data_IF_849994730873
#
_entry.id   IF_849994730873
#
_cell.length_a   1.000
_cell.length_b   1.000
_cell.length_c   1.000
_cell.angle_alpha   90.00
_cell.angle_beta   90.00
_cell.angle_gamma   90.00
#
_symmetry.space_group_name_H-M   'P 1'
#
loop_
_entity.id
_entity.type
_entity.pdbx_description
1 polymer ?
#
# COMPACT_ATOMS: atom_id res chain seq x y z
N UNK A 1 3.13 5.38 -21.47
CA UNK A 1 2.06 6.83 -20.10
C UNK A 1 0.83 5.29 -19.40
N UNK A 2 1.10 6.64 -18.41
CA UNK A 2 0.32 6.02 -17.19
C UNK A 2 -0.95 7.04 -16.23
N UNK A 3 -1.87 6.73 -16.16
CA UNK A 3 -3.03 8.06 -15.05
C UNK A 3 -2.50 8.12 -13.75
N UNK A 4 -2.89 9.22 -13.52
CA UNK A 4 -1.82 10.14 -12.04
C UNK A 4 -3.26 11.03 -11.70
N UNK A 5 -3.75 10.45 -10.57
CA UNK A 5 -4.61 11.23 -9.45
C UNK A 5 -3.62 12.71 -9.17
N UNK A 6 -4.00 13.58 -9.61
CA UNK A 6 -3.06 14.80 -8.19
C UNK A 6 -3.91 15.48 -7.61
N UNK A 7 -3.21 15.55 -6.52
CA UNK A 7 -4.16 16.60 -5.58
C UNK A 7 -3.21 17.56 -4.98
N UNK A 8 -3.92 18.97 -4.57
CA UNK A 8 -3.30 19.97 -4.27
C UNK A 8 -3.83 20.14 -2.19
N UNK A 9 -3.10 20.62 -1.55
CA UNK A 9 -3.12 21.44 -0.63
C UNK A 9 -2.66 22.39 -0.36
N UNK A 10 -2.91 23.60 0.57
CA UNK A 10 -2.97 25.00 0.72
C UNK A 10 -1.47 25.10 1.33
N UNK A 11 -1.14 24.15 2.24
CA UNK A 11 0.56 24.42 2.95
C UNK A 11 1.66 22.90 2.45
N UNK A 12 0.90 22.22 1.92
CA UNK A 12 1.58 20.85 1.33
C UNK A 12 2.06 20.88 0.18
N UNK A 13 1.10 21.43 -1.20
CA UNK A 13 1.26 21.61 -2.07
C UNK A 13 0.79 20.03 -3.22
N UNK A 14 1.81 19.93 -4.48
CA UNK A 14 0.89 18.99 -4.41
C UNK A 14 1.70 17.69 -4.71
N UNK A 15 0.44 16.83 -4.82
CA UNK A 15 1.07 15.57 -4.76
C UNK A 15 0.38 14.52 -5.91
N UNK A 16 1.31 13.93 -6.62
CA UNK A 16 0.57 12.54 -7.57
C UNK A 16 0.38 11.22 -6.94
N UNK A 17 -0.64 10.79 -7.13
CA UNK A 17 -0.37 8.84 -7.16
C UNK A 17 -0.95 8.39 -8.53
N UNK A 18 -0.12 7.36 -9.08
CA UNK A 18 -0.24 6.95 -9.85
C UNK A 18 -1.48 5.52 -9.80
N UNK A 19 -2.73 5.68 -10.63
CA UNK A 19 -3.73 4.86 -10.60
C UNK A 19 -3.04 3.51 -11.01
N UNK A 20 -3.63 2.68 -10.24
CA UNK A 20 -3.53 1.18 -10.28
C UNK A 20 -1.92 0.45 -9.65
N UNK A 21 -1.64 -0.55 -10.37
CA UNK A 21 -0.61 -1.38 -9.52
C UNK A 21 0.56 -0.42 -9.03
N UNK A 22 0.84 -0.80 -7.51
CA UNK A 22 2.18 0.01 -6.67
C UNK A 22 3.74 -0.62 -6.67
N UNK A 23 4.81 -0.39 -7.35
CA UNK A 23 5.74 -1.15 -7.48
C UNK A 23 6.21 -1.15 -6.55
N UNK A 24 7.00 0.05 -5.46
CA UNK A 24 7.27 0.56 -4.36
C UNK A 24 6.63 -0.53 -3.46
N UNK A 25 5.18 -0.39 -3.33
CA UNK A 25 4.30 -1.20 -2.24
C UNK A 25 4.68 -2.71 -2.39
N UNK A 26 4.54 -3.42 -3.63
CA UNK A 26 4.98 -4.68 -3.88
C UNK A 26 6.70 -5.05 -3.23
N UNK A 27 7.44 -4.30 -3.47
CA UNK A 27 8.56 -4.54 -3.02
C UNK A 27 8.91 -4.27 -1.52
N UNK A 28 8.58 -3.52 -1.77
CA UNK A 28 9.03 -2.90 0.44
C UNK A 28 7.43 -2.86 1.53
N UNK A 29 6.69 -3.22 0.94
CA UNK A 29 5.50 -3.74 1.87
C UNK A 29 5.20 -2.52 3.07
N UNK A 30 5.52 -2.81 4.37
CA UNK A 30 5.27 -1.91 5.46
C UNK A 30 6.12 -1.38 5.18
N UNK A 31 8.01 -1.00 4.79
CA UNK A 31 8.07 0.09 4.93
C UNK A 31 7.60 1.14 3.64
N UNK A 32 7.16 1.16 2.60
CA UNK A 32 6.52 1.76 1.82
C UNK A 32 5.24 2.06 2.39
N UNK A 33 4.77 1.60 3.35
CA UNK A 33 3.32 2.25 4.26
C UNK A 33 4.29 3.26 5.13
N UNK A 34 5.01 2.86 5.93
CA UNK A 34 5.62 3.88 6.65
C UNK A 34 5.97 5.41 6.22
N UNK A 35 6.88 5.16 4.80
CA UNK A 35 7.72 5.88 4.23
C UNK A 35 6.33 6.97 3.72
N UNK A 36 5.08 6.24 3.25
CA UNK A 36 3.78 7.12 3.20
C UNK A 36 3.10 7.83 3.66
N UNK A 37 3.36 7.69 5.09
CA UNK A 37 2.62 7.82 6.12
C UNK A 37 1.28 7.28 6.31
N UNK A 38 0.52 6.03 5.95
CA UNK A 38 -0.52 5.49 6.23
C UNK A 38 0.03 4.50 7.35
N UNK A 39 0.24 5.49 8.48
CA UNK A 39 -0.01 5.09 9.87
C UNK A 39 -0.86 3.98 9.96
N UNK A 40 -2.21 4.35 10.25
CA UNK A 40 -3.26 3.41 10.21
C UNK A 40 -3.03 2.26 9.62
N UNK A 41 -2.68 1.72 8.46
CA UNK A 41 -2.85 0.99 7.88
C UNK A 41 -1.32 -0.57 7.75
N UNK A 42 -0.27 0.58 8.02
CA UNK A 42 1.10 0.26 8.51
C UNK A 42 1.11 -0.81 9.69
N UNK A 43 0.09 0.08 10.80
CA UNK A 43 -0.24 -0.39 12.16
C UNK A 43 -0.73 -2.00 12.10
N UNK A 44 -2.23 -1.77 11.41
CA UNK A 44 -2.55 -3.26 10.53
C UNK A 44 -1.94 -4.47 10.15
N UNK A 45 -0.91 -3.61 8.90
CA UNK A 45 -0.11 -4.65 8.85
C UNK A 45 0.76 -5.05 9.32
N UNK A 46 1.41 -4.68 10.21
CA UNK A 46 2.03 -5.36 11.54
C UNK A 46 1.34 -5.90 12.19
N UNK A 47 0.12 -6.00 13.29
CA UNK A 47 -0.45 -6.62 13.72
C UNK A 47 -0.95 -7.69 12.87
N UNK A 48 -1.17 -7.74 11.75
CA UNK A 48 -1.37 -9.00 10.91
C UNK A 48 -0.06 -9.40 10.29
N UNK A 49 1.10 -9.30 10.62
CA UNK A 49 2.21 -10.09 10.42
C UNK A 49 2.48 -11.02 11.99
N UNK A 50 2.17 -9.79 12.51
CA UNK A 50 2.39 -10.54 14.28
C UNK A 50 1.47 -11.79 14.49
N UNK A 51 0.45 -11.96 14.00
CA UNK A 51 -0.77 -12.49 14.26
C UNK A 51 -0.25 -13.89 13.17
N UNK A 52 0.00 -14.21 12.46
CA UNK A 52 0.85 -14.62 11.42
C UNK A 52 1.62 -15.81 11.68
N UNK A 53 2.77 -14.93 12.16
CA UNK A 53 3.95 -15.28 13.12
C UNK A 53 4.30 -15.98 14.34
N UNK A 54 2.78 -15.44 15.61
CA UNK A 54 2.46 -15.86 16.19
C UNK A 54 1.72 -17.68 16.31
N UNK A 55 1.21 -17.87 15.14
CA UNK A 55 -0.29 -18.80 14.63
C UNK A 55 1.13 -20.16 14.31
N UNK A 56 2.29 -19.65 12.97
CA UNK A 56 3.61 -20.16 13.05
C UNK A 56 4.13 -20.74 14.18
N UNK A 57 4.74 -20.10 15.14
CA UNK A 57 5.21 -20.24 16.60
C UNK A 57 4.53 -21.44 17.21
N UNK A 58 3.24 -21.35 16.91
CA UNK A 58 2.41 -22.32 17.84
C UNK A 58 2.55 -23.39 17.47
N UNK A 59 1.78 -23.06 15.99
CA UNK A 59 2.30 -24.54 14.69
C UNK A 59 3.63 -25.77 14.91
N UNK A 60 4.86 -24.63 15.07
CA UNK A 60 5.88 -25.70 15.25
C UNK A 60 6.25 -26.18 16.42
N UNK A 61 5.53 -25.60 17.42
CA UNK A 61 5.66 -26.42 18.74
C UNK A 61 4.87 -27.52 19.18
N UNK A 62 3.67 -27.63 18.35
CA UNK A 62 2.79 -28.43 18.10
C UNK A 62 3.46 -30.21 17.50
N UNK A 63 3.17 -31.15 18.25
CA UNK A 63 3.33 -32.67 17.87
C UNK A 63 3.20 -32.32 16.17
N UNK A 64 3.96 -33.44 15.31
CA UNK A 64 3.80 -33.26 14.04
C UNK A 64 2.14 -34.16 13.41
N UNK A 65 1.51 -33.46 13.09
CA UNK A 65 -0.22 -34.07 12.76
C UNK A 65 -0.30 -33.93 11.49
N UNK A 66 -1.15 -34.82 10.66
CA UNK A 66 -1.59 -34.28 9.44
C UNK A 66 -2.38 -33.29 9.07
N UNK A 67 -2.75 -32.71 10.21
CA UNK A 67 -3.50 -31.47 10.46
C UNK A 67 -2.31 -29.94 10.22
N UNK A 68 -1.33 -29.98 10.69
CA UNK A 68 -0.07 -29.52 10.40
C UNK A 68 0.53 -28.63 8.88
N UNK A 69 0.00 -29.55 8.00
CA UNK A 69 0.05 -29.65 6.60
C UNK A 69 -0.60 -28.29 6.06
N UNK A 70 -1.77 -28.71 6.35
CA UNK A 70 -3.10 -27.69 5.90
C UNK A 70 -3.28 -26.31 6.72
N UNK A 71 -2.49 -26.31 8.03
CA UNK A 71 -2.03 -25.03 9.03
C UNK A 71 -0.72 -24.04 7.95
N UNK A 72 0.02 -25.00 7.69
CA UNK A 72 1.13 -24.40 6.79
C UNK A 72 1.00 -24.20 5.73
N UNK A 73 0.00 -24.65 4.64
CA UNK A 73 -1.18 -23.76 3.53
C UNK A 73 -1.12 -22.70 3.71
N UNK A 74 -2.42 -22.48 5.08
CA UNK A 74 -3.10 -21.64 4.64
C UNK A 74 -1.94 -20.25 5.65
N UNK A 75 -0.99 -20.44 6.51
CA UNK A 75 0.05 -19.52 6.65
C UNK A 75 0.33 -18.86 5.18
N UNK A 76 1.28 -20.02 4.06
CA UNK A 76 1.49 -19.35 3.47
C UNK A 76 0.76 -18.57 2.45
N UNK A 77 -0.51 -18.92 2.24
CA UNK A 77 -1.59 -17.81 1.50
C UNK A 77 -1.78 -16.90 1.98
N UNK A 78 -1.77 -16.77 3.45
CA UNK A 78 -1.89 -15.53 4.22
C UNK A 78 -0.80 -14.30 3.83
N UNK A 79 0.42 -15.05 4.15
CA UNK A 79 1.63 -14.30 3.76
C UNK A 79 1.57 -13.30 2.59
N UNK A 80 1.30 -14.32 1.49
CA UNK A 80 1.36 -14.47 0.01
C UNK A 80 0.05 -13.21 -0.34
N UNK A 81 -1.40 -13.31 0.53
CA UNK A 81 -2.06 -11.61 0.11
C UNK A 81 -1.62 -10.70 1.49
N UNK A 82 -0.75 -11.07 1.84
CA UNK A 82 0.05 -9.69 3.06
C UNK A 82 0.77 -9.02 1.94
N UNK A 83 1.84 -9.73 1.28
CA UNK A 83 2.50 -9.33 0.27
C UNK A 83 2.03 -8.26 -1.09
N UNK A 84 1.09 -9.31 -1.33
CA UNK A 84 0.61 -8.97 -3.23
C UNK A 84 -0.48 -7.83 -2.93
N UNK A 85 -1.48 -7.42 -1.82
CA UNK A 85 -2.15 -6.65 -1.69
C UNK A 85 -1.90 -5.72 -1.36
N UNK A 86 -0.66 -5.00 -0.84
CA UNK A 86 -0.38 -3.61 -1.01
C UNK A 86 0.36 -3.40 -2.24
N UNK A 87 0.96 -4.39 -3.31
CA UNK A 87 1.13 -3.66 -4.73
C UNK A 87 -0.71 -3.38 -5.60
N UNK A 88 -1.62 -3.53 -5.24
CA UNK A 88 -2.70 -3.37 -6.18
C UNK A 88 -3.85 -2.34 -5.33
N UNK A 89 -3.49 -2.59 -3.98
CA UNK A 89 -4.46 -1.40 -3.19
C UNK A 89 -3.73 -0.22 -2.93
N UNK A 90 -2.49 -0.61 -2.29
CA UNK A 90 -1.42 1.02 -2.19
C UNK A 90 -1.87 2.56 -2.52
N UNK A 91 -2.08 2.19 -3.55
CA UNK A 91 -1.93 3.34 -4.16
C UNK A 91 -3.26 4.06 -3.47
N UNK A 92 -4.36 3.18 -4.24
CA UNK A 92 -5.65 4.00 -3.50
C UNK A 92 -6.09 4.20 -2.41
N UNK A 93 -4.98 3.14 -1.49
CA UNK A 93 -5.10 3.25 0.02
C UNK A 93 -4.79 5.02 0.44
N UNK A 94 -3.37 5.27 -0.25
CA UNK A 94 -2.64 6.82 -0.48
C UNK A 94 -3.43 7.44 -0.82
N UNK A 95 -4.57 7.41 -2.08
CA UNK A 95 -5.25 8.69 -2.54
C UNK A 95 -6.19 8.75 -0.98
N UNK A 96 -7.07 7.75 -0.60
CA UNK A 96 -8.22 8.09 0.13
C UNK A 96 -7.15 8.70 1.41
N UNK A 97 -5.73 8.38 1.69
CA UNK A 97 -5.11 8.94 3.15
C UNK A 97 -5.06 10.93 2.81
N UNK A 98 -4.56 10.98 1.42
CA UNK A 98 -4.74 12.02 1.10
C UNK A 98 -5.64 13.06 0.88
N UNK A 99 -6.98 12.23 0.57
CA UNK A 99 -8.11 13.19 0.87
C UNK A 99 -8.63 13.29 2.45
N UNK A 100 -8.14 12.27 3.20
CA UNK A 100 -8.63 12.25 5.27
C UNK A 100 -7.86 13.46 5.45
N UNK A 101 -6.31 13.79 4.82
CA UNK A 101 -5.76 14.54 5.28
C UNK A 101 -5.70 16.31 5.08
N UNK A 102 -6.80 16.22 3.92
CA UNK A 102 -7.37 17.52 3.45
C UNK A 102 -6.98 18.30 2.07
N UNK A 103 -6.44 17.09 1.25
CA UNK A 103 -6.19 17.38 0.00
C UNK A 103 -6.88 16.87 -0.65
N UNK A 104 -7.26 18.26 -1.79
CA UNK A 104 -8.17 17.88 -2.83
C UNK A 104 -7.98 17.79 -4.08
N UNK A 105 -8.61 16.57 -4.85
CA UNK A 105 -8.40 16.48 -6.05
C UNK A 105 -8.19 17.44 -7.44
N UNK A 106 -7.50 17.87 -7.86
CA UNK A 106 -6.89 19.17 -8.81
C UNK A 106 -7.75 18.41 -10.11
N UNK A 107 -6.63 17.20 -10.59
CA UNK A 107 -6.88 16.52 -11.65
C UNK A 107 -6.80 15.31 -11.56
N UNK A 108 -7.57 14.54 -12.95
CA UNK A 108 -6.80 12.80 -13.59
C UNK A 108 -6.38 13.11 -14.58
N UNK A 109 -4.40 12.95 -14.94
CA UNK A 109 -4.27 12.87 -16.24
C UNK A 109 -3.58 11.65 -16.91
N UNK A 110 -2.94 11.79 -18.42
CA UNK A 110 -1.72 11.02 -18.21
C UNK A 110 -0.53 11.78 -18.58
N UNK A 111 0.48 10.85 -18.34
CA UNK A 111 1.66 11.09 -18.18
C UNK A 111 2.73 9.90 -17.94
N UNK A 112 3.79 10.18 -18.27
CA UNK A 112 4.95 9.00 -18.30
C UNK A 112 5.30 8.97 -16.84
N UNK A 113 5.49 10.15 -16.15
CA UNK A 113 5.96 9.95 -14.76
C UNK A 113 4.91 10.96 -13.57
N UNK A 114 5.15 10.79 -12.71
CA UNK A 114 4.72 11.76 -11.31
C UNK A 114 4.70 13.12 -11.32
N UNK A 115 6.47 13.29 -11.63
CA UNK A 115 7.28 14.33 -11.90
C UNK A 115 6.05 15.36 -13.27
N UNK A 116 6.16 14.54 -13.94
CA UNK A 116 5.75 15.15 -15.81
C UNK A 116 4.08 15.69 -15.55
N UNK A 117 3.27 14.65 -14.31
CA UNK A 117 1.89 15.23 -13.97
C UNK A 117 2.02 15.73 -13.08
N UNK A 118 2.64 16.39 -12.31
CA UNK A 118 2.65 17.34 -11.32
C UNK A 118 3.27 18.99 -12.22
N UNK A 119 3.96 18.95 -13.22
CA UNK A 119 4.21 19.79 -13.77
C UNK A 119 3.25 20.24 -14.72
N UNK A 120 2.37 19.09 -15.70
CA UNK A 120 1.17 19.91 -16.41
C UNK A 120 0.43 20.13 -14.94
N UNK A 121 -0.10 19.58 -13.90
CA UNK A 121 -1.00 20.26 -13.05
C UNK A 121 -0.56 21.63 -12.96
N UNK A 122 0.32 22.17 -12.78
CA UNK A 122 1.08 23.39 -11.96
C UNK A 122 1.51 24.14 -13.14
N UNK A 123 0.82 24.22 -14.49
CA UNK A 123 0.59 25.23 -15.56
C UNK A 123 -0.43 26.38 -15.50
N UNK A 124 -0.29 27.55 -14.95
CA UNK A 124 -1.10 28.30 -15.14
C UNK A 124 -2.22 27.99 -16.62
N UNK A 125 -3.28 28.06 -16.62
CA UNK A 125 -4.09 28.50 -18.00
C UNK A 125 -4.53 29.79 -18.64
#
# INVERSE_FOLDING_TARGET
MRTYNVYTHPTHGLEAVKVGFSWPAFFFGLFWMLFKKLWRRAGLWLAAYLVLALIENVTDRAPESGTQALVYLLLSAGYFVLWLLPAFKGNAWRDADLVRRGYDRLATLEADTADAALAHAARPV
#
